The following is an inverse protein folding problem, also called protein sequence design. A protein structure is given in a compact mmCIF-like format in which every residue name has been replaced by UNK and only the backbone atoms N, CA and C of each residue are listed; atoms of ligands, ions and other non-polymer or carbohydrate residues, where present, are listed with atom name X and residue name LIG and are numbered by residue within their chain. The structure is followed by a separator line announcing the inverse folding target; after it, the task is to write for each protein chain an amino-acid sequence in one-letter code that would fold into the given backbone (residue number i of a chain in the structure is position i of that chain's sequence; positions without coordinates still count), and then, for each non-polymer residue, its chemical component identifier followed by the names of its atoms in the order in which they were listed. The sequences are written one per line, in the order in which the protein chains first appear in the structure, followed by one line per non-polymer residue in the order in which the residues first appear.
data_IF_200795336408
#
_entry.id   IF_200795336408
#
_cell.length_a   1.000
_cell.length_b   1.000
_cell.length_c   1.000
_cell.angle_alpha   90.00
_cell.angle_beta   90.00
_cell.angle_gamma   90.00
#
_symmetry.space_group_name_H-M   'P 1'
#
loop_
_entity.id
_entity.type
_entity.pdbx_description
1 polymer ?
#
# COMPACT_ATOMS: atom_id res chain seq x y z
N UNK A 1 -28.20 -21.01 -8.15
CA UNK A 1 -26.75 -21.71 -8.02
C UNK A 1 -27.19 -21.49 -6.10
N UNK A 2 -26.43 -22.55 -5.58
CA UNK A 2 -26.36 -23.42 -4.33
C UNK A 2 -25.35 -22.80 -3.44
N UNK A 3 -25.48 -21.98 -2.98
CA UNK A 3 -24.27 -21.72 -2.25
C UNK A 3 -23.95 -22.08 -0.37
N UNK A 4 -22.77 -23.32 -0.86
CA UNK A 4 -22.39 -23.87 0.53
C UNK A 4 -21.37 -22.64 1.38
N UNK A 5 -21.87 -22.40 2.50
CA UNK A 5 -20.76 -21.83 3.54
C UNK A 5 -19.79 -22.72 4.09
N UNK A 6 -18.72 -22.20 3.51
CA UNK A 6 -17.67 -22.56 3.96
C UNK A 6 -17.04 -22.15 4.97
N UNK A 7 -16.30 -23.12 6.31
CA UNK A 7 -16.18 -22.69 7.76
C UNK A 7 -14.89 -22.10 7.74
N UNK A 8 -14.12 -21.22 7.55
CA UNK A 8 -12.95 -20.48 7.98
C UNK A 8 -13.46 -19.07 8.13
N UNK A 9 -12.75 -18.96 9.06
CA UNK A 9 -12.63 -17.49 10.22
C UNK A 9 -13.39 -17.24 10.91
N UNK A 10 -13.96 -17.44 12.47
CA UNK A 10 -14.02 -16.39 12.86
C UNK A 10 -13.15 -16.28 14.53
N UNK A 11 -12.13 -15.35 14.00
CA UNK A 11 -11.10 -15.29 15.08
C UNK A 11 -11.85 -14.61 16.57
N UNK A 12 -11.36 -15.27 17.55
CA UNK A 12 -12.08 -15.32 18.72
C UNK A 12 -10.50 -14.38 20.14
N UNK A 13 -11.00 -13.13 20.06
CA UNK A 13 -10.27 -12.35 20.64
C UNK A 13 -10.56 -12.56 22.46
N UNK A 14 -9.49 -12.90 23.21
CA UNK A 14 -9.43 -12.64 24.74
C UNK A 14 -10.23 -13.85 25.58
N UNK A 15 -9.88 -14.82 25.90
CA UNK A 15 -9.67 -14.77 27.80
C UNK A 15 -7.85 -15.54 27.74
N UNK A 16 -7.27 -14.61 27.85
CA UNK A 16 -6.10 -15.32 28.67
C UNK A 16 -6.24 -16.13 29.83
N UNK A 17 -5.74 -17.27 29.97
CA UNK A 17 -5.64 -18.21 31.28
C UNK A 17 -4.39 -18.73 30.55
N UNK A 18 -2.72 -18.66 31.15
CA UNK A 18 -1.99 -19.09 31.30
C UNK A 18 -1.89 -20.75 30.85
N UNK A 19 -1.22 -20.69 29.52
CA UNK A 19 0.11 -21.23 28.93
C UNK A 19 1.56 -20.79 29.71
N UNK A 20 1.69 -21.11 30.48
CA UNK A 20 3.58 -20.94 30.85
C UNK A 20 3.98 -22.57 30.50
N UNK A 21 4.98 -22.90 29.19
CA UNK A 21 6.13 -23.42 28.88
C UNK A 21 6.42 -24.67 29.32
N UNK A 22 6.50 -25.09 27.75
CA UNK A 22 7.46 -25.91 28.19
C UNK A 22 7.20 -27.53 27.12
N UNK A 23 8.05 -27.84 26.16
CA UNK A 23 8.09 -29.16 25.68
C UNK A 23 8.24 -30.18 26.30
N UNK A 24 7.28 -31.29 26.54
CA UNK A 24 7.26 -32.44 26.59
C UNK A 24 7.01 -33.30 25.80
N UNK A 25 8.06 -34.75 25.61
CA UNK A 25 7.76 -35.55 25.12
C UNK A 25 6.87 -36.37 25.50
N UNK A 26 5.82 -36.74 24.86
CA UNK A 26 4.83 -37.73 24.72
C UNK A 26 5.43 -39.36 24.98
N UNK A 27 5.52 -39.10 26.29
CA UNK A 27 5.45 -40.44 26.94
C UNK A 27 4.74 -41.46 26.36
N UNK A 28 4.32 -42.96 26.71
CA UNK A 28 2.94 -43.72 26.70
C UNK A 28 1.74 -43.20 27.98
N UNK A 29 2.55 -43.07 28.89
CA UNK A 29 1.52 -42.15 30.27
C UNK A 29 0.80 -41.11 29.87
N UNK A 30 1.60 -40.34 28.75
CA UNK A 30 0.38 -38.94 28.79
C UNK A 30 -0.68 -39.30 28.38
N UNK A 31 -0.73 -39.84 27.16
CA UNK A 31 -1.94 -40.50 26.10
C UNK A 31 -3.02 -40.98 27.71
N UNK A 32 -2.86 -41.77 28.56
CA UNK A 32 -3.63 -42.14 29.49
C UNK A 32 -4.46 -40.67 30.72
N UNK A 33 -3.55 -39.95 30.90
CA UNK A 33 -3.79 -38.70 31.24
C UNK A 33 -4.71 -37.46 30.44
N UNK A 34 -4.90 -37.84 28.96
CA UNK A 34 -5.37 -36.97 28.37
C UNK A 34 -6.83 -37.58 27.73
N UNK A 35 -6.62 -39.10 27.87
CA UNK A 35 -7.93 -39.98 27.94
C UNK A 35 -8.98 -39.43 28.97
N UNK A 36 -8.17 -39.49 30.43
CA UNK A 36 -9.00 -39.36 31.12
C UNK A 36 -9.63 -38.16 31.55
N UNK A 37 -8.78 -37.13 31.33
CA UNK A 37 -8.75 -35.50 31.71
C UNK A 37 -10.22 -35.38 29.96
N UNK A 38 -10.00 -35.86 28.63
CA UNK A 38 -11.13 -35.79 28.09
C UNK A 38 -12.68 -36.38 28.39
N UNK A 39 -12.41 -37.74 29.21
CA UNK A 39 -13.57 -38.13 29.70
C UNK A 39 -14.23 -37.43 31.20
N UNK A 40 -13.55 -36.79 31.81
CA UNK A 40 -13.51 -35.93 32.98
C UNK A 40 -14.83 -34.69 32.43
N UNK A 41 -13.72 -33.99 31.19
CA UNK A 41 -14.48 -32.99 31.13
C UNK A 41 -15.79 -32.80 30.16
N UNK A 42 -16.12 -33.71 29.37
CA UNK A 42 -17.40 -33.90 28.68
C UNK A 42 -18.37 -33.92 29.94
N UNK A 43 -18.43 -34.92 30.90
CA UNK A 43 -19.39 -35.06 31.78
C UNK A 43 -19.56 -33.65 32.52
N UNK A 44 -18.23 -33.02 32.59
CA UNK A 44 -18.19 -31.49 33.39
C UNK A 44 -19.26 -30.81 32.62
N UNK A 45 -18.86 -30.43 31.56
CA UNK A 45 -19.14 -29.56 30.29
C UNK A 45 -20.51 -30.05 30.15
N UNK A 46 -21.28 -31.05 30.06
CA UNK A 46 -22.82 -31.48 30.01
C UNK A 46 -23.34 -31.02 31.55
N UNK A 47 -22.90 -31.60 32.67
CA UNK A 47 -24.13 -31.63 34.09
C UNK A 47 -23.49 -29.97 34.69
N UNK A 48 -22.21 -29.30 34.37
CA UNK A 48 -22.12 -27.94 34.85
C UNK A 48 -22.23 -26.78 34.52
N UNK A 49 -21.76 -26.92 33.00
CA UNK A 49 -21.35 -25.51 31.78
C UNK A 49 -22.01 -25.14 30.82
N UNK A 50 -22.60 -26.25 30.36
CA UNK A 50 -23.88 -26.01 29.26
C UNK A 50 -24.93 -25.90 29.53
N UNK A 51 -25.27 -26.05 30.20
CA UNK A 51 -27.18 -24.98 31.23
C UNK A 51 -26.27 -23.63 31.29
N UNK A 52 -25.25 -23.25 31.78
CA UNK A 52 -24.88 -21.88 31.98
C UNK A 52 -24.05 -20.87 30.56
N UNK A 53 -23.48 -22.36 29.89
CA UNK A 53 -23.36 -21.05 28.24
C UNK A 53 -24.61 -20.82 27.68
N UNK A 54 -25.38 -21.73 27.62
CA UNK A 54 -26.93 -21.87 26.97
C UNK A 54 -27.78 -20.77 27.82
N UNK A 55 -27.51 -20.68 28.68
CA UNK A 55 -28.42 -19.08 29.65
C UNK A 55 -27.31 -18.40 28.83
N UNK A 56 -26.25 -17.83 29.07
CA UNK A 56 -25.26 -16.62 28.65
C UNK A 56 -25.68 -16.55 27.29
N UNK A 57 -25.48 -17.13 26.16
CA UNK A 57 -25.93 -16.70 24.99
C UNK A 57 -26.91 -17.33 24.18
N UNK A 58 -27.67 -16.09 23.52
CA UNK A 58 -28.55 -15.98 23.04
C UNK A 58 -28.73 -17.69 22.00
N UNK A 59 -29.52 -18.13 21.90
CA UNK A 59 -29.50 -19.05 21.07
C UNK A 59 -29.84 -18.47 19.62
N UNK A 60 -29.34 -19.33 18.51
CA UNK A 60 -29.29 -19.10 16.81
C UNK A 60 -31.34 -18.14 17.14
N UNK A 61 -32.10 -19.20 17.36
CA UNK A 61 -33.40 -18.73 17.37
C UNK A 61 -33.98 -17.45 18.46
N UNK A 62 -33.50 -17.38 19.70
CA UNK A 62 -33.81 -16.16 20.39
C UNK A 62 -32.97 -15.03 19.64
N UNK A 63 -31.57 -15.29 19.34
CA UNK A 63 -30.98 -14.22 18.38
C UNK A 63 -31.52 -13.62 17.57
N UNK A 64 -32.42 -14.69 16.70
CA UNK A 64 -33.20 -14.04 15.29
C UNK A 64 -34.25 -13.44 15.94
N UNK A 65 -35.18 -14.37 17.15
CA UNK A 65 -36.59 -13.77 17.48
C UNK A 65 -36.33 -12.14 17.83
N UNK A 66 -35.39 -11.66 18.96
CA UNK A 66 -34.76 -10.51 19.04
C UNK A 66 -34.29 -9.79 18.31
N UNK A 67 -33.51 -10.09 17.37
CA UNK A 67 -33.40 -9.10 16.40
C UNK A 67 -34.05 -9.09 14.42
N UNK A 68 -34.96 -10.06 14.48
CA UNK A 68 -35.21 -10.05 13.37
C UNK A 68 -36.90 -8.71 13.50
N UNK A 69 -37.23 -9.14 14.57
CA UNK A 69 -38.80 -8.36 14.85
C UNK A 69 -38.36 -6.90 15.49
N UNK A 70 -37.01 -6.66 15.62
CA UNK A 70 -36.91 -4.89 15.38
C UNK A 70 -36.05 -3.97 13.91
N UNK A 71 -37.30 -3.94 13.61
CA UNK A 71 -37.02 -3.46 12.11
C UNK A 71 -35.75 -1.65 11.53
N UNK A 72 -34.74 -2.83 12.02
CA UNK A 72 -33.55 -2.13 11.95
C UNK A 72 -32.54 -2.97 11.31
N UNK A 73 -32.69 -4.06 10.77
CA UNK A 73 -32.05 -4.94 9.76
C UNK A 73 -32.56 -4.52 8.74
N UNK A 74 -31.66 -3.58 7.73
CA UNK A 74 -32.16 -3.39 6.38
C UNK A 74 -32.06 -4.39 5.74
N UNK A 75 -32.66 -5.35 4.83
CA UNK A 75 -32.73 -5.69 4.12
C UNK A 75 -31.44 -5.34 3.32
N UNK A 76 -31.09 -6.54 2.48
CA UNK A 76 -29.85 -5.99 1.41
C UNK A 76 -30.72 -4.81 0.51
N UNK A 77 -31.53 -5.13 -0.05
CA UNK A 77 -32.52 -3.81 -0.90
C UNK A 77 -32.30 -2.67 -0.42
N UNK A 78 -33.06 -2.81 0.99
CA UNK A 78 -33.16 -1.45 1.53
C UNK A 78 -31.54 -0.84 2.25
N UNK A 79 -30.26 -1.69 2.33
CA UNK A 79 -29.18 -1.13 2.89
C UNK A 79 -28.39 -1.10 1.17
N UNK A 80 -28.75 -1.79 0.62
CA UNK A 80 -28.18 -1.10 -1.16
C UNK A 80 -28.55 0.13 -1.59
N UNK A 81 -29.96 0.23 -1.23
CA UNK A 81 -30.65 1.87 -1.52
C UNK A 81 -30.29 2.77 -0.94
N UNK A 82 -29.78 2.73 0.22
CA UNK A 82 -29.11 3.64 1.23
C UNK A 82 -27.78 4.07 1.62
N UNK A 83 -26.86 3.07 0.55
CA UNK A 83 -25.92 3.14 0.79
C UNK A 83 -25.26 3.47 -0.34
N UNK A 84 -23.76 3.87 -0.94
CA UNK A 84 -23.42 3.09 -1.83
C UNK A 84 -23.14 1.92 -2.51
N UNK A 85 -23.88 1.61 -3.50
CA UNK A 85 -23.25 0.27 -3.93
C UNK A 85 -21.39 0.07 -3.84
N UNK A 86 -21.24 -1.06 -3.79
CA UNK A 86 -19.72 -1.49 -3.86
C UNK A 86 -19.04 -0.78 -5.15
N UNK A 87 -19.73 -0.63 -6.11
CA UNK A 87 -19.13 -0.10 -7.68
C UNK A 87 -19.65 1.32 -7.32
N UNK A 88 -20.58 1.96 -6.86
CA UNK A 88 -20.51 3.38 -6.59
C UNK A 88 -19.51 3.70 -5.78
N UNK A 89 -19.53 3.08 -4.81
CA UNK A 89 -18.33 3.46 -3.56
C UNK A 89 -16.63 3.40 -4.32
N UNK A 90 -16.71 1.92 -5.13
CA UNK A 90 -15.02 2.11 -5.87
C UNK A 90 -14.98 3.07 -6.38
N UNK A 91 -15.83 3.43 -7.16
CA UNK A 91 -15.93 4.63 -8.55
C UNK A 91 -15.78 5.97 -7.81
N UNK A 92 -16.26 6.24 -6.54
CA UNK A 92 -16.22 7.48 -5.44
C UNK A 92 -14.75 7.52 -5.20
N UNK A 93 -13.93 6.44 -4.82
CA UNK A 93 -12.95 6.32 -3.96
C UNK A 93 -11.77 6.29 -5.14
N UNK A 94 -11.90 5.95 -6.60
CA UNK A 94 -10.88 6.00 -7.20
C UNK A 94 -11.31 7.18 -7.93
N UNK A 95 -12.27 8.03 -7.93
CA UNK A 95 -12.34 9.33 -7.99
C UNK A 95 -11.63 10.80 -7.01
N UNK A 96 -11.20 10.36 -6.23
CA UNK A 96 -10.65 10.69 -5.19
C UNK A 96 -9.09 10.61 -5.65
N UNK A 97 -8.72 11.01 -6.88
CA UNK A 97 -7.08 11.12 -7.26
C UNK A 97 -6.02 11.12 -6.37
N UNK A 98 -5.53 10.06 -5.80
CA UNK A 98 -4.62 10.53 -5.27
C UNK A 98 -3.12 11.72 -6.10
N UNK A 99 -2.93 12.43 -5.58
CA UNK A 99 -1.79 13.54 -6.12
C UNK A 99 -0.52 12.86 -4.83
N UNK A 100 0.39 12.17 -5.93
CA UNK A 100 1.30 11.12 -5.51
C UNK A 100 2.70 12.32 -5.42
N UNK A 101 3.41 12.36 -4.37
CA UNK A 101 4.56 13.32 -4.02
C UNK A 101 5.36 12.36 -3.35
N UNK A 102 6.89 13.14 -3.47
CA UNK A 102 8.09 13.15 -2.95
C UNK A 102 8.85 14.26 -2.86
N UNK A 103 10.22 13.92 -2.16
CA UNK A 103 11.25 14.76 -2.58
C UNK A 103 12.09 14.29 -3.18
N UNK A 104 13.53 15.11 -4.10
CA UNK A 104 14.31 14.36 -4.57
C UNK A 104 15.45 15.61 -4.24
N UNK A 105 17.09 15.05 -4.56
CA UNK A 105 17.90 15.57 -4.23
C UNK A 105 18.96 14.80 -5.38
N UNK A 106 19.57 15.46 -6.08
CA UNK A 106 20.74 14.81 -7.26
C UNK A 106 21.93 16.21 -7.06
N UNK A 107 22.70 15.18 -6.96
CA UNK A 107 24.28 16.03 -6.88
C UNK A 107 25.18 15.02 -7.64
N UNK A 108 26.79 15.55 -7.70
CA UNK A 108 27.76 15.12 -8.91
C UNK A 108 28.71 15.79 -7.95
N UNK A 109 30.09 14.60 -7.79
CA UNK A 109 31.33 15.64 -7.58
C UNK A 109 32.11 16.60 -8.57
N UNK A 110 31.26 16.35 -9.58
CA UNK A 110 32.36 16.80 -10.91
C UNK A 110 32.88 17.80 -10.96
N UNK A 111 34.25 17.81 -10.92
CA UNK A 111 35.29 19.27 -11.15
C UNK A 111 35.50 19.88 -12.37
N UNK A 112 34.10 19.25 -13.56
CA UNK A 112 33.97 20.07 -15.02
C UNK A 112 33.10 20.64 -15.19
N UNK A 113 33.64 21.38 -15.61
CA UNK A 113 32.32 22.60 -15.80
C UNK A 113 31.31 21.93 -16.80
N UNK A 114 30.18 22.47 -17.07
CA UNK A 114 29.45 21.45 -18.32
C UNK A 114 28.82 20.06 -17.62
N UNK A 115 29.51 19.41 -17.08
CA UNK A 115 29.05 18.01 -16.27
C UNK A 115 28.19 17.47 -15.75
N UNK A 116 27.54 16.62 -16.11
CA UNK A 116 26.03 16.37 -16.01
C UNK A 116 25.84 15.81 -14.52
N UNK A 117 24.73 16.42 -14.22
CA UNK A 117 23.60 15.99 -12.66
C UNK A 117 22.48 15.47 -13.04
N UNK A 118 22.46 14.29 -12.79
CA UNK A 118 21.10 13.55 -12.99
C UNK A 118 20.65 12.61 -12.22
N UNK A 119 19.49 12.60 -12.17
CA UNK A 119 18.84 11.27 -10.88
C UNK A 119 17.32 10.75 -11.46
N UNK A 120 16.90 9.72 -10.94
CA UNK A 120 15.40 9.43 -11.26
C UNK A 120 14.70 9.78 -9.85
N UNK A 121 13.14 9.59 -10.50
CA UNK A 121 11.88 10.73 -10.10
C UNK A 121 11.39 8.89 -10.39
N UNK A 122 10.81 8.43 -9.34
CA UNK A 122 9.74 6.87 -9.48
C UNK A 122 8.40 7.19 -8.43
N UNK A 123 7.35 6.89 -9.53
CA UNK A 123 6.28 7.52 -9.19
C UNK A 123 5.87 6.73 -7.54
N UNK A 124 5.78 5.25 -7.82
CA UNK A 124 5.85 3.82 -6.88
C UNK A 124 4.74 3.29 -7.77
N UNK A 125 3.81 3.73 -9.17
CA UNK A 125 2.93 3.11 -9.33
C UNK A 125 3.24 3.45 -11.45
N UNK A 126 2.51 2.80 -11.96
CA UNK A 126 2.58 2.40 -13.54
C UNK A 126 1.09 3.41 -14.08
N UNK A 127 1.32 4.25 -14.56
CA UNK A 127 0.36 5.33 -14.82
C UNK A 127 -0.08 4.77 -16.39
N UNK A 128 -1.76 4.86 -16.75
CA UNK A 128 -1.85 4.65 -18.09
C UNK A 128 -1.73 5.28 -19.27
N UNK A 129 -1.30 6.53 -19.24
CA UNK A 129 -0.71 7.72 -19.95
C UNK A 129 0.57 8.35 -19.16
N UNK A 130 1.97 8.71 -19.97
CA UNK A 130 2.77 9.72 -19.66
C UNK A 130 2.07 11.04 -19.20
N UNK A 131 3.01 11.74 -17.77
CA UNK A 131 2.06 12.71 -17.58
C UNK A 131 2.78 13.96 -18.74
N UNK A 132 2.39 15.39 -18.63
CA UNK A 132 3.02 16.77 -18.94
C UNK A 132 3.68 17.17 -17.89
N UNK A 133 5.28 17.08 -18.12
CA UNK A 133 6.26 17.37 -17.06
C UNK A 133 6.50 18.85 -16.46
N UNK A 134 6.92 19.57 -15.68
CA UNK A 134 6.81 20.96 -15.76
C UNK A 134 7.79 20.92 -14.52
N UNK A 135 8.82 21.79 -14.91
CA UNK A 135 9.89 21.72 -14.27
C UNK A 135 10.38 23.47 -13.67
N UNK A 136 10.15 23.53 -12.52
CA UNK A 136 9.49 24.92 -11.78
C UNK A 136 10.87 25.40 -10.57
N UNK A 137 11.35 26.46 -11.42
CA UNK A 137 12.51 26.47 -10.53
C UNK A 137 12.66 27.71 -9.66
N UNK A 138 13.32 28.01 -8.33
CA UNK A 138 13.11 28.66 -7.46
C UNK A 138 12.94 29.89 -7.99
N UNK A 139 11.60 30.82 -7.75
CA UNK A 139 11.27 32.08 -7.86
C UNK A 139 10.55 31.79 -9.49
N UNK A 140 10.23 30.73 -9.91
CA UNK A 140 9.79 30.93 -11.36
C UNK A 140 8.48 30.85 -10.88
N UNK A 141 7.53 31.55 -12.29
CA UNK A 141 6.18 31.42 -12.51
C UNK A 141 5.63 29.84 -12.66
N UNK A 142 4.76 29.14 -11.88
CA UNK A 142 4.14 28.02 -11.88
C UNK A 142 3.13 27.94 -12.95
N UNK A 143 3.56 26.98 -14.28
CA UNK A 143 2.65 26.96 -15.33
C UNK A 143 0.97 26.25 -14.63
N UNK A 144 0.21 26.14 -15.99
CA UNK A 144 -0.66 25.58 -16.02
C UNK A 144 -0.58 24.00 -15.83
N UNK A 145 -1.64 23.40 -14.81
CA UNK A 145 -1.33 22.45 -14.42
C UNK A 145 -0.43 22.06 -12.87
N UNK A 146 0.03 22.87 -12.30
CA UNK A 146 0.57 22.87 -11.54
C UNK A 146 0.13 24.06 -10.57
N UNK A 147 0.24 23.78 -9.50
CA UNK A 147 -0.17 24.31 -8.02
C UNK A 147 0.68 24.30 -6.88
N UNK A 148 0.43 25.32 -5.87
CA UNK A 148 1.64 25.00 -4.51
C UNK A 148 2.84 25.72 -4.77
N UNK A 149 4.00 24.85 -3.79
CA UNK A 149 5.26 25.47 -3.81
C UNK A 149 5.88 24.60 -3.43
N UNK A 150 7.55 24.03 -3.44
CA UNK A 150 8.00 23.24 -2.91
C UNK A 150 7.94 22.96 -1.64
N UNK A 151 7.71 23.72 -0.53
CA UNK A 151 6.64 23.01 0.98
C UNK A 151 5.25 22.29 0.49
N UNK A 152 4.50 22.56 -0.61
CA UNK A 152 3.66 21.89 -0.51
C UNK A 152 2.83 21.57 -2.20
N UNK A 153 4.02 20.74 -2.42
CA UNK A 153 3.43 21.18 -4.19
C UNK A 153 2.30 20.24 -4.39
N UNK A 154 1.57 20.92 -5.78
CA UNK A 154 0.20 20.42 -6.03
C UNK A 154 0.16 20.16 -7.51
N UNK A 155 -0.84 19.35 -8.23
CA UNK A 155 -0.54 18.97 -9.85
C UNK A 155 -1.99 18.16 -10.18
N UNK A 156 -2.53 19.23 -11.04
CA UNK A 156 -3.73 19.10 -11.97
C UNK A 156 -3.85 17.66 -12.79
N UNK A 157 -4.94 16.47 -12.60
CA UNK A 157 -5.22 15.58 -13.45
C UNK A 157 -4.11 15.36 -14.87
N UNK A 158 -3.03 14.58 -15.04
CA UNK A 158 -2.40 14.46 -15.97
C UNK A 158 -0.59 15.35 -15.78
N UNK A 159 -0.73 15.95 -14.74
CA UNK A 159 0.24 16.58 -14.73
C UNK A 159 1.56 15.97 -13.60
N UNK A 160 2.76 16.20 -14.34
CA UNK A 160 4.05 15.75 -12.91
C UNK A 160 4.23 17.88 -13.20
N UNK A 161 4.57 18.19 -11.81
CA UNK A 161 4.76 19.58 -11.26
C UNK A 161 6.43 18.88 -10.59
N UNK A 162 7.47 19.42 -10.84
CA UNK A 162 8.50 19.78 -10.12
C UNK A 162 9.08 20.57 -9.80
N UNK A 163 9.03 20.93 -8.02
CA UNK A 163 9.40 22.14 -7.47
C UNK A 163 10.79 22.44 -7.41
N UNK A 164 11.39 23.14 -7.13
CA UNK A 164 13.11 23.41 -6.64
C UNK A 164 12.89 23.77 -5.46
N UNK A 165 13.74 23.56 -4.59
CA UNK A 165 14.11 24.49 -3.21
C UNK A 165 14.88 25.09 -3.47
N UNK A 166 16.18 24.24 -4.02
CA UNK A 166 17.74 24.82 -4.04
C UNK A 166 18.25 24.20 -4.75
N UNK A 167 19.47 25.24 -5.49
CA UNK A 167 20.35 24.88 -6.63
C UNK A 167 22.25 25.51 -6.25
N UNK A 168 23.12 24.48 -6.47
CA UNK A 168 24.17 24.95 -6.19
C UNK A 168 24.82 24.58 -7.51
N UNK A 169 25.78 25.49 -7.71
CA UNK A 169 26.84 25.27 -8.58
C UNK A 169 26.06 24.28 -9.90
N UNK A 170 24.86 24.29 -10.51
CA UNK A 170 24.28 23.77 -11.61
C UNK A 170 23.58 25.41 -12.14
N UNK A 171 23.13 24.96 -13.99
CA UNK A 171 22.61 25.94 -14.15
C UNK A 171 21.80 25.20 -15.12
N UNK A 172 21.48 26.26 -16.14
CA UNK A 172 20.35 26.56 -16.76
C UNK A 172 20.74 25.43 -18.18
N UNK A 173 20.31 25.08 -18.67
CA UNK A 173 18.89 24.28 -18.84
C UNK A 173 18.59 23.07 -17.73
N UNK A 174 17.49 23.41 -17.10
CA UNK A 174 16.75 22.37 -16.13
C UNK A 174 15.95 21.74 -16.17
N UNK A 175 15.41 20.72 -16.66
CA UNK A 175 14.10 20.34 -16.96
C UNK A 175 14.34 18.85 -16.09
N UNK A 176 12.65 18.07 -16.20
CA UNK A 176 12.44 16.81 -16.43
C UNK A 176 12.54 16.17 -17.54
N UNK A 177 12.96 14.91 -18.25
CA UNK A 177 12.80 13.85 -19.30
C UNK A 177 12.72 12.71 -19.13
N UNK A 178 12.53 12.36 -19.79
CA UNK A 178 12.23 10.60 -20.51
C UNK A 178 13.58 9.76 -20.38
N UNK A 179 13.46 8.35 -20.50
CA UNK A 179 14.55 7.79 -21.33
C UNK A 179 15.47 8.21 -22.59
N UNK A 180 14.57 9.19 -23.53
CA UNK A 180 14.99 9.54 -24.54
C UNK A 180 15.84 11.00 -24.20
N UNK A 181 16.26 11.33 -23.26
CA UNK A 181 16.42 12.50 -22.89
C UNK A 181 15.61 14.10 -23.49
N UNK A 182 14.27 14.17 -23.68
CA UNK A 182 13.62 14.64 -24.24
C UNK A 182 13.16 15.42 -23.02
N UNK A 183 13.41 17.42 -23.78
CA UNK A 183 12.82 17.54 -22.43
C UNK A 183 11.39 17.90 -22.04
N UNK A 184 11.33 18.70 -20.66
CA UNK A 184 9.48 18.29 -20.42
C UNK A 184 9.13 16.90 -21.02
N UNK A 185 9.86 16.35 -20.67
CA UNK A 185 8.82 14.83 -21.21
C UNK A 185 8.97 14.23 -19.49
N UNK A 186 8.28 13.37 -19.64
CA UNK A 186 8.21 12.06 -18.84
C UNK A 186 8.18 10.48 -18.94
N UNK A 187 7.79 9.09 -18.15
CA UNK A 187 7.60 8.26 -18.54
C UNK A 187 6.00 7.53 -17.85
N UNK A 188 5.48 6.79 -17.91
CA UNK A 188 4.12 6.33 -17.05
C UNK A 188 4.61 5.92 -16.14
N UNK A 189 5.97 5.43 -15.56
CA UNK A 189 6.68 5.28 -14.47
C UNK A 189 7.36 6.11 -13.39
N UNK A 190 8.30 6.99 -14.12
CA UNK A 190 8.88 7.79 -13.60
C UNK A 190 9.26 8.80 -14.63
N UNK A 191 10.41 10.01 -13.89
CA UNK A 191 10.93 10.48 -14.95
C UNK A 191 12.66 10.86 -14.35
N UNK A 192 13.40 11.04 -15.21
CA UNK A 192 14.44 11.74 -15.05
C UNK A 192 14.26 13.24 -14.21
N UNK A 193 15.42 13.82 -13.44
CA UNK A 193 16.10 14.91 -13.37
C UNK A 193 17.17 15.45 -14.01
N UNK A 194 17.13 16.55 -14.74
CA UNK A 194 18.09 16.98 -15.80
C UNK A 194 18.91 18.50 -15.23
N UNK A 195 20.34 18.90 -14.98
CA UNK A 195 21.28 19.95 -15.18
C UNK A 195 22.63 19.77 -15.20
N UNK A 196 22.81 20.74 -16.31
CA UNK A 196 24.77 21.17 -15.92
C UNK A 196 25.20 21.66 -14.97
N UNK A 197 26.39 21.63 -14.36
CA UNK A 197 27.30 22.37 -13.53
C UNK A 197 27.39 23.42 -14.30
N UNK A 198 27.83 24.68 -13.96
CA UNK A 198 28.44 25.90 -14.17
C UNK A 198 29.69 26.02 -13.95
N UNK A 199 30.10 25.00 -12.78
CA UNK A 199 32.14 25.60 -12.29
C UNK A 199 32.46 23.70 -11.87
N UNK A 200 33.85 23.65 -11.37
CA UNK A 200 34.44 22.61 -11.51
C UNK A 200 33.94 22.42 -9.57
N UNK A 201 33.32 22.20 -9.78
CA UNK A 201 33.19 22.21 -8.35
C UNK A 201 31.95 21.04 -7.29
N UNK A 202 31.79 20.70 -6.73
CA UNK A 202 30.17 19.74 -6.26
C UNK A 202 29.55 20.23 -7.06
N UNK A 203 28.26 20.05 -7.41
CA UNK A 203 27.03 20.93 -8.11
C UNK A 203 25.70 19.95 -7.49
N UNK A 204 24.80 20.65 -6.86
CA UNK A 204 23.45 19.45 -6.89
C UNK A 204 22.47 20.60 -6.93
N UNK A 205 21.38 20.09 -7.18
CA UNK A 205 19.66 20.18 -6.81
C UNK A 205 18.81 20.04 -6.06
N UNK A 206 17.45 20.37 -5.47
CA UNK A 206 16.63 19.41 -4.72
C UNK A 206 15.53 20.40 -4.48
N UNK A 207 14.26 19.51 -4.05
CA UNK A 207 13.22 20.14 -4.20
C UNK A 207 11.93 18.68 -3.98
N UNK A 208 10.78 18.83 -4.27
CA UNK A 208 9.89 18.45 -4.39
C UNK A 208 9.06 18.02 -5.27
N UNK A 209 8.12 17.15 -5.80
CA UNK A 209 7.47 17.01 -6.75
C UNK A 209 6.10 16.62 -6.02
N UNK A 210 4.78 16.90 -7.19
CA UNK A 210 3.67 16.17 -7.27
C UNK A 210 3.43 15.42 -8.94
N UNK A 211 2.35 14.56 -8.57
CA UNK A 211 2.16 14.33 -9.99
C UNK A 211 0.47 13.54 -9.19
N UNK A 212 -0.31 14.28 -9.98
CA UNK A 212 -1.84 13.30 -10.27
C UNK A 212 -2.44 12.82 -11.63
N UNK A 213 -2.14 11.44 -11.61
CA UNK A 213 -2.60 10.93 -12.83
C UNK A 213 -3.60 11.13 -14.01
N UNK A 214 -3.61 11.45 -14.69
CA UNK A 214 -4.90 11.82 -15.84
C UNK A 214 -6.06 10.74 -16.26
N UNK A 215 -5.24 9.22 -15.53
CA UNK A 215 -6.14 8.73 -15.71
C UNK A 215 -6.01 7.28 -14.71
N UNK A 216 -5.96 5.90 -14.95
CA UNK A 216 -6.20 4.86 -14.22
C UNK A 216 -4.29 4.93 -13.52
N UNK A 217 -4.03 4.59 -12.60
CA UNK A 217 -2.93 4.57 -11.84
C UNK A 217 -2.86 2.64 -10.94
N UNK A 218 -2.14 2.09 -11.67
CA UNK A 218 -1.76 0.59 -10.89
C UNK A 218 -0.55 0.48 -10.31
N UNK A 219 -0.83 0.18 -8.60
CA UNK A 219 0.34 0.29 -8.30
C UNK A 219 1.06 -1.50 -8.49
N UNK A 220 2.34 -0.90 -8.98
CA UNK A 220 3.31 -2.32 -9.21
C UNK A 220 2.94 -3.87 -8.00
N UNK A 221 1.96 -4.37 -8.55
CA UNK A 221 1.59 -5.44 -7.83
C UNK A 221 3.53 -5.76 -6.90
N UNK A 222 3.25 -6.04 -5.65
CA UNK A 222 4.29 -6.75 -4.82
C UNK A 222 4.61 -7.65 -5.04
N UNK A 223 5.63 -7.58 -5.83
CA UNK A 223 6.52 -8.53 -6.70
C UNK A 223 5.76 -10.07 -5.72
N UNK A 224 5.37 -11.03 -6.33
CA UNK A 224 5.54 -12.50 -5.31
C UNK A 224 6.70 -12.64 -5.59
N UNK A 225 7.46 -12.73 -4.73
CA UNK A 225 9.04 -12.89 -4.72
C UNK A 225 9.24 -14.53 -5.20
N UNK A 226 9.78 -14.26 -6.92
CA UNK A 226 10.19 -15.45 -7.49
C UNK A 226 10.69 -16.70 -6.18
N UNK A 227 9.75 -17.54 -6.17
CA UNK A 227 10.43 -18.52 -5.49
C UNK A 227 11.90 -18.70 -5.96
N UNK A 228 12.45 -18.53 -5.26
CA UNK A 228 14.52 -19.31 -5.91
C UNK A 228 13.96 -20.71 -5.45
N UNK A 229 13.32 -21.55 -6.71
CA UNK A 229 13.57 -22.93 -6.76
C UNK A 229 14.78 -23.12 -6.12
N UNK A 230 14.25 -24.67 -5.34
CA UNK A 230 16.11 -25.06 -4.66
C UNK A 230 17.27 -24.86 -5.97
N UNK A 231 18.19 -24.53 -5.39
CA UNK A 231 19.30 -24.73 -6.45
C UNK A 231 19.61 -26.56 -6.74
N UNK A 232 19.57 -26.44 -7.95
CA UNK A 232 19.76 -27.89 -8.58
C UNK A 232 21.47 -27.79 -9.01
N UNK A 233 21.64 -29.01 -8.69
CA UNK A 233 23.41 -28.78 -8.37
C UNK A 233 24.42 -28.02 -9.24
N UNK A 234 25.22 -27.38 -8.79
CA UNK A 234 26.38 -27.13 -9.32
C UNK A 234 27.43 -28.41 -9.33
N UNK A 235 28.29 -28.37 -10.50
CA UNK A 235 29.06 -29.62 -10.29
C UNK A 235 30.11 -29.92 -9.63
N UNK A 236 30.28 -30.40 -8.62
CA UNK A 236 31.35 -30.34 -8.14
C UNK A 236 33.06 -30.40 -9.10
N UNK A 237 33.50 -29.42 -9.69
CA UNK A 237 35.15 -30.01 -10.59
C UNK A 237 35.64 -30.61 -9.33
N UNK A 238 36.46 -31.74 -9.72
CA UNK A 238 37.36 -32.41 -8.74
C UNK A 238 39.03 -32.14 -9.53
#
# INVERSE_FOLDING_TARGET
MKYTPSRKALGLVAASAVMTTGAVAVTPAGAAVQDRAAQGWGKIWKKKLQDKADQRYYTKTQSDTRYAGKGGSYTKPESDARYYSKTDADARYQARQRTYRGTYLVGSPSTVAGAYVFGDLSYGVTLAAAPTAHYIQVGAAVPPGCSGTAAAPSADPGHLCVFESQALNVGAPRFVTNLAFDASTATPTGAWLYSPTVGGAYGFFGGTWAMQPGGAATVAAKGAVPEVGPTEGLPRVH
#
